data_IF_437131831899
#
_entry.id   IF_437131831899
#
_cell.length_a   1.000
_cell.length_b   1.000
_cell.length_c   1.000
_cell.angle_alpha   90.00
_cell.angle_beta   90.00
_cell.angle_gamma   90.00
#
_symmetry.space_group_name_H-M   'P 1'
#
loop_
_entity.id
_entity.type
_entity.pdbx_description
1 polymer ?
#
# COMPACT_ATOMS: atom_id res chain seq x y z
N UNK A 1 9.88 23.94 26.69
CA UNK A 1 9.34 23.85 25.00
C UNK A 1 9.05 23.15 24.67
N UNK A 2 7.82 22.65 24.41
CA UNK A 2 6.57 21.99 23.91
C UNK A 2 7.08 21.48 22.58
N UNK A 3 7.46 20.36 21.89
CA UNK A 3 7.61 20.01 20.79
C UNK A 3 6.52 18.96 20.07
N UNK A 4 5.48 19.80 19.61
CA UNK A 4 4.43 18.73 18.62
C UNK A 4 5.41 18.09 17.54
N UNK A 5 4.52 16.65 18.10
CA UNK A 5 4.75 15.75 17.19
C UNK A 5 3.91 15.77 15.92
N UNK A 6 4.12 16.81 14.91
CA UNK A 6 3.28 16.23 13.39
C UNK A 6 3.81 14.62 12.80
N UNK A 7 2.33 13.91 13.20
CA UNK A 7 2.05 12.88 12.76
C UNK A 7 1.87 13.17 11.03
N UNK A 8 2.86 12.61 10.38
CA UNK A 8 2.64 12.79 8.35
C UNK A 8 1.85 11.62 8.32
N UNK A 9 0.68 12.05 8.12
CA UNK A 9 0.05 10.54 7.41
C UNK A 9 0.15 10.73 5.52
N UNK A 10 0.43 9.62 5.50
CA UNK A 10 0.85 9.31 4.45
C UNK A 10 -0.79 8.98 3.25
N UNK A 11 -0.76 10.22 2.27
CA UNK A 11 -1.92 10.51 1.68
C UNK A 11 -1.72 9.22 0.78
N UNK A 12 -2.82 7.99 0.65
CA UNK A 12 -2.86 7.09 0.27
C UNK A 12 -3.51 8.12 -1.48
N UNK A 13 -3.21 8.06 -2.63
CA UNK A 13 -3.64 8.46 -3.67
C UNK A 13 -4.99 7.51 -3.87
N UNK A 14 -5.70 7.84 -3.67
CA UNK A 14 -7.03 7.22 -4.11
C UNK A 14 -6.56 6.24 -5.80
N UNK A 15 -7.14 5.02 -6.26
CA UNK A 15 -7.38 4.61 -6.98
C UNK A 15 -7.87 5.55 -8.40
N UNK A 16 -7.92 5.80 -9.16
CA UNK A 16 -9.13 6.42 -9.82
C UNK A 16 -10.27 5.47 -10.35
N UNK A 17 -11.40 5.78 -10.02
CA UNK A 17 -12.76 4.36 -10.37
C UNK A 17 -13.13 4.45 -12.20
N UNK A 18 -11.88 4.65 -12.54
CA UNK A 18 -11.67 4.51 -14.08
C UNK A 18 -12.34 2.95 -14.46
N UNK A 19 -11.70 1.88 -13.73
CA UNK A 19 -11.92 0.62 -13.87
C UNK A 19 -10.99 -0.17 -14.71
N UNK A 20 -9.51 0.52 -14.28
CA UNK A 20 -8.07 0.50 -14.16
C UNK A 20 -7.30 0.53 -12.78
N UNK A 21 -6.99 -0.77 -12.50
CA UNK A 21 -6.08 -0.72 -11.50
C UNK A 21 -4.68 -0.93 -11.73
N UNK A 22 -3.78 -0.04 -10.96
CA UNK A 22 -2.20 0.06 -12.02
C UNK A 22 -1.90 0.21 -10.19
N UNK A 23 -0.84 -1.32 -10.01
CA UNK A 23 -0.04 -1.13 -8.88
C UNK A 23 1.34 -1.50 -9.28
N UNK A 24 2.64 -0.51 -9.08
CA UNK A 24 1.75 0.13 -7.55
C UNK A 24 1.80 1.54 -7.82
N UNK A 25 1.12 2.16 -7.12
CA UNK A 25 0.72 3.60 -7.97
C UNK A 25 1.57 4.72 -7.36
N UNK A 26 2.64 4.28 -6.82
CA UNK A 26 4.41 5.55 -7.25
C UNK A 26 5.20 3.98 -7.61
N UNK A 27 5.91 4.14 -8.82
CA UNK A 27 6.62 2.95 -9.27
C UNK A 27 7.87 3.78 -9.28
N UNK A 28 9.07 3.30 -8.78
CA UNK A 28 10.43 3.55 -9.13
C UNK A 28 10.81 3.42 -10.60
N UNK A 29 11.53 4.04 -10.95
CA UNK A 29 12.42 4.01 -12.39
C UNK A 29 12.84 2.67 -12.26
N UNK A 30 12.70 1.63 -13.10
CA UNK A 30 13.19 0.12 -13.02
C UNK A 30 12.32 -0.68 -12.93
N UNK A 31 10.87 -0.08 -11.81
CA UNK A 31 10.24 -0.95 -11.33
C UNK A 31 9.06 -1.91 -12.22
N UNK A 32 8.73 -2.77 -12.13
CA UNK A 32 7.89 -3.49 -13.03
C UNK A 32 6.75 -2.48 -12.19
N UNK A 33 5.43 -2.23 -13.16
CA UNK A 33 4.28 -1.98 -13.00
C UNK A 33 3.01 -3.06 -13.73
N UNK A 34 1.87 -3.61 -12.44
CA UNK A 34 0.73 -4.64 -13.22
C UNK A 34 -0.02 -3.50 -13.09
N UNK A 35 -0.62 -4.04 -14.57
CA UNK A 35 -1.97 -3.53 -14.91
C UNK A 35 -3.40 -4.47 -14.62
N UNK A 36 -4.29 -4.16 -13.95
CA UNK A 36 -5.56 -4.77 -13.72
C UNK A 36 -6.68 -4.09 -14.40
N UNK A 37 -7.92 -4.61 -15.05
CA UNK A 37 -9.19 -4.03 -15.73
C UNK A 37 -10.04 -5.78 -15.50
N UNK A 38 -11.38 -4.33 -15.06
CA UNK A 38 -12.44 -5.28 -15.13
C UNK A 38 -13.32 -4.76 -16.51
N UNK A 39 -12.77 -3.73 -16.86
CA UNK A 39 -13.99 -2.60 -17.66
C UNK A 39 -14.17 -3.27 -18.77
N UNK A 40 -13.24 -4.65 -19.11
CA UNK A 40 -13.26 -5.35 -20.69
C UNK A 40 -14.28 -6.54 -20.73
N UNK A 41 -14.86 -6.55 -19.67
CA UNK A 41 -15.96 -7.79 -19.52
C UNK A 41 -15.30 -9.13 -19.19
N UNK A 42 -15.97 -10.15 -19.15
CA UNK A 42 -15.60 -11.61 -18.53
C UNK A 42 -15.60 -12.02 -19.60
N UNK A 43 -15.75 -12.09 -21.01
CA UNK A 43 -16.08 -12.88 -22.39
C UNK A 43 -14.42 -12.77 -23.03
N UNK A 44 -13.43 -11.49 -22.77
CA UNK A 44 -12.45 -11.02 -23.27
C UNK A 44 -11.28 -11.21 -22.44
N UNK A 45 -10.83 -11.93 -23.34
CA UNK A 45 -9.55 -12.99 -22.91
C UNK A 45 -7.82 -12.16 -23.33
N UNK A 46 -8.08 -11.20 -23.55
CA UNK A 46 -6.98 -10.17 -24.16
C UNK A 46 -7.75 -8.91 -24.68
N UNK A 47 -6.37 -8.20 -24.20
CA UNK A 47 -6.17 -6.77 -23.94
C UNK A 47 -5.45 -6.17 -24.54
N UNK A 48 -5.06 -4.77 -25.40
CA UNK A 48 -3.74 -3.96 -25.68
C UNK A 48 -3.62 -2.99 -24.89
N UNK A 49 -2.51 -2.77 -24.50
CA UNK A 49 -1.93 -1.34 -23.35
C UNK A 49 -1.17 -0.66 -23.73
N UNK A 50 -1.32 0.45 -23.93
CA UNK A 50 -0.52 1.41 -23.98
C UNK A 50 -0.04 2.27 -23.22
N UNK A 51 1.38 2.15 -22.39
CA UNK A 51 1.85 3.60 -21.58
C UNK A 51 2.28 4.71 -22.15
N UNK A 52 2.45 5.59 -22.55
CA UNK A 52 3.61 6.77 -23.03
C UNK A 52 4.96 6.43 -22.30
N UNK A 53 4.89 5.89 -21.27
CA UNK A 53 6.73 5.80 -20.57
C UNK A 53 6.80 4.58 -20.89
N UNK A 54 6.63 3.84 -21.23
CA UNK A 54 6.86 2.36 -21.41
C UNK A 54 6.68 1.61 -22.41
N UNK A 55 5.71 2.17 -23.35
CA UNK A 55 4.82 1.39 -24.78
C UNK A 55 3.77 0.71 -24.40
N UNK A 56 4.31 -0.48 -25.77
CA UNK A 56 2.84 -1.00 -25.32
C UNK A 56 2.70 -2.07 -24.80
N UNK A 57 1.85 -2.74 -24.03
CA UNK A 57 1.84 -4.35 -23.23
C UNK A 57 0.71 -4.75 -23.49
N UNK A 58 0.48 -6.37 -23.30
CA UNK A 58 -0.42 -6.92 -23.28
C UNK A 58 -0.74 -7.79 -22.22
N UNK A 59 -2.12 -7.36 -22.05
CA UNK A 59 -2.80 -7.81 -21.11
C UNK A 59 -3.78 -9.51 -21.41
N UNK A 60 -3.77 -10.47 -20.44
CA UNK A 60 -4.21 -11.86 -20.54
C UNK A 60 -4.97 -12.13 -19.71
N UNK A 61 -5.94 -12.79 -19.42
CA UNK A 61 -6.98 -13.49 -18.32
C UNK A 61 -5.64 -13.41 -16.96
N UNK A 62 -6.25 -13.08 -15.88
CA UNK A 62 -5.27 -12.64 -14.32
C UNK A 62 -5.91 -13.97 -13.82
N UNK A 63 -5.79 -14.19 -12.35
CA UNK A 63 -5.69 -15.11 -11.72
C UNK A 63 -7.60 -14.68 -11.53
N UNK A 64 -8.48 -13.84 -11.51
CA UNK A 64 -9.60 -13.68 -11.02
C UNK A 64 -10.43 -13.52 -12.97
N UNK A 65 -11.43 -14.87 -13.14
CA UNK A 65 -12.27 -14.50 -14.28
C UNK A 65 -12.72 -13.15 -14.53
N UNK A 66 -12.71 -12.74 -15.93
CA UNK A 66 -13.10 -11.40 -15.99
C UNK A 66 -11.91 -10.11 -16.01
N UNK A 67 -11.33 -11.01 -15.03
CA UNK A 67 -9.74 -9.63 -14.81
C UNK A 67 -9.32 -9.69 -15.99
N UNK A 68 -8.30 -8.74 -16.76
CA UNK A 68 -7.23 -8.94 -17.55
C UNK A 68 -6.29 -8.29 -16.69
N UNK A 69 -5.16 -9.15 -16.44
CA UNK A 69 -3.64 -8.36 -15.66
C UNK A 69 -3.25 -8.08 -17.07
N UNK A 70 -2.03 -7.11 -16.86
CA UNK A 70 -0.78 -7.50 -17.61
C UNK A 70 0.67 -6.65 -17.14
N UNK A 71 1.48 -6.39 -17.08
CA UNK A 71 2.82 -5.74 -16.65
C UNK A 71 3.73 -5.39 -17.81
N UNK A 72 4.50 -4.14 -17.30
CA UNK A 72 5.54 -3.58 -17.57
C UNK A 72 6.23 -3.05 -17.45
N UNK A 73 7.18 -2.66 -17.95
CA UNK A 73 8.89 -1.88 -16.81
C UNK A 73 9.01 -0.86 -17.54
N UNK A 74 8.99 -0.13 -16.12
CA UNK A 74 9.60 1.70 -16.33
C UNK A 74 10.55 1.65 -17.07
N UNK A 75 11.23 2.39 -17.53
CA UNK A 75 12.56 2.70 -18.04
C UNK A 75 13.36 3.21 -17.51
N UNK A 76 14.47 3.41 -17.00
CA UNK A 76 15.50 3.98 -15.78
C UNK A 76 15.18 4.84 -16.33
N UNK A 77 15.45 5.89 -17.42
CA UNK A 77 15.04 6.89 -18.05
C UNK A 77 13.60 7.84 -18.27
N UNK A 78 12.73 7.32 -17.73
CA UNK A 78 11.28 8.11 -18.02
C UNK A 78 11.39 9.08 -17.47
N UNK A 79 10.70 10.71 -18.21
CA UNK A 79 10.57 11.80 -17.65
C UNK A 79 9.66 11.54 -16.16
N UNK A 80 9.38 12.31 -15.10
CA UNK A 80 8.88 12.13 -14.26
C UNK A 80 8.10 13.00 -14.32
N UNK A 81 6.89 13.08 -13.69
CA UNK A 81 5.22 13.61 -14.03
C UNK A 81 4.25 12.70 -14.01
N UNK A 82 3.42 13.14 -14.68
CA UNK A 82 1.86 12.08 -15.00
C UNK A 82 2.07 10.82 -16.60
N UNK A 83 1.90 9.40 -16.06
CA UNK A 83 2.01 9.27 -17.58
C UNK A 83 0.51 8.53 -17.58
N UNK A 84 0.49 8.19 -19.29
CA UNK A 84 -0.94 7.97 -19.18
C UNK A 84 -0.93 6.28 -20.05
N UNK A 85 -1.86 5.72 -19.16
CA UNK A 85 -2.12 4.41 -19.64
C UNK A 85 -3.52 3.90 -20.36
N UNK A 86 -3.40 3.58 -21.45
CA UNK A 86 -4.51 3.83 -22.49
C UNK A 86 -4.32 2.30 -22.72
N UNK A 87 -5.63 1.45 -22.58
CA UNK A 87 -6.23 0.25 -22.40
C UNK A 87 -7.17 -0.18 -23.62
N UNK A 88 -6.87 -1.11 -24.52
CA UNK A 88 -8.17 -0.96 -26.01
C UNK A 88 -8.66 -2.45 -25.67
N UNK A 89 -9.64 -3.08 -25.40
CA UNK A 89 -10.09 -3.88 -25.51
C UNK A 89 -11.49 -4.49 -26.98
N UNK A 90 -11.33 -5.22 -27.25
CA UNK A 90 -12.57 -5.80 -28.11
C UNK A 90 -13.79 -6.02 -27.79
N UNK A 91 -15.19 -6.04 -28.52
CA UNK A 91 -15.45 -5.13 -29.87
C UNK A 91 -14.72 -3.96 -29.99
N UNK A 92 -14.91 -2.87 -28.80
CA UNK A 92 -15.20 -1.24 -28.84
C UNK A 92 -14.95 -0.52 -27.24
N UNK A 93 -14.31 -1.41 -26.43
CA UNK A 93 -14.06 -0.70 -25.15
C UNK A 93 -12.62 -0.34 -25.05
N UNK A 94 -12.33 1.40 -24.73
CA UNK A 94 -11.37 1.54 -24.42
C UNK A 94 -10.95 2.59 -23.45
N UNK A 95 -9.90 2.18 -21.92
CA UNK A 95 -10.28 2.81 -21.20
C UNK A 95 -9.09 3.49 -20.83
N UNK A 96 -8.60 4.70 -20.56
CA UNK A 96 -7.73 5.66 -20.13
C UNK A 96 -7.35 6.12 -18.89
N UNK A 97 -6.75 5.85 -17.92
CA UNK A 97 -6.02 6.50 -17.07
C UNK A 97 -4.79 6.86 -16.47
N UNK A 98 -4.32 7.65 -15.70
CA UNK A 98 -3.04 8.35 -15.43
C UNK A 98 -2.24 7.57 -13.98
N UNK A 99 -1.16 7.55 -14.22
CA UNK A 99 -0.29 7.28 -12.61
C UNK A 99 0.39 8.44 -12.45
N UNK A 100 1.23 8.58 -11.69
CA UNK A 100 2.49 9.10 -11.16
C UNK A 100 3.81 8.22 -11.07
N UNK A 101 4.66 9.16 -12.39
CA UNK A 101 5.93 8.65 -12.04
C UNK A 101 6.52 9.68 -10.92
N UNK A 102 7.40 9.15 -10.00
CA UNK A 102 7.70 10.00 -8.92
C UNK A 102 9.09 11.15 -9.14
N UNK A 103 8.76 12.22 -8.81
CA UNK A 103 9.73 12.89 -9.12
C UNK A 103 11.61 12.78 -8.53
N UNK A 104 10.78 11.75 -7.54
CA UNK A 104 12.71 11.18 -6.80
C UNK A 104 11.99 10.35 -6.33
N UNK A 105 13.20 9.19 -6.75
CA UNK A 105 13.30 7.54 -6.17
C UNK A 105 13.40 8.38 -4.69
N UNK A 106 12.38 7.37 -3.83
CA UNK A 106 12.77 7.69 -2.12
C UNK A 106 13.87 6.64 -2.15
N UNK A 107 15.14 6.90 -1.69
CA UNK A 107 16.01 5.78 -1.41
C UNK A 107 15.49 5.24 -0.17
N UNK A 108 14.46 4.51 -0.12
CA UNK A 108 13.80 4.09 1.06
C UNK A 108 13.46 2.33 0.80
N UNK A 109 14.50 1.05 1.10
CA UNK A 109 14.37 0.37 0.51
C UNK A 109 13.40 0.06 2.68
N UNK A 110 11.75 0.29 2.17
CA UNK A 110 10.84 -0.40 3.19
C UNK A 110 11.20 -2.14 2.87
N UNK A 111 11.18 -2.73 3.45
CA UNK A 111 11.26 -3.86 3.99
C UNK A 111 10.34 -4.11 4.79
N UNK A 112 9.39 -4.04 4.05
CA UNK A 112 7.83 -4.74 4.83
C UNK A 112 7.89 -6.06 5.42
N UNK A 113 8.90 -5.99 6.61
CA UNK A 113 9.05 -6.97 7.68
C UNK A 113 7.83 -7.42 7.43
N UNK A 114 7.36 -8.59 7.13
CA UNK A 114 6.30 -9.66 8.06
C UNK A 114 6.88 -10.30 9.19
N UNK A 115 6.28 -9.68 10.26
CA UNK A 115 6.67 -10.43 11.89
C UNK A 115 8.08 -11.36 11.78
N UNK A 116 8.49 -10.99 12.25
CA UNK A 116 9.59 -11.82 12.82
C UNK A 116 9.31 -11.65 14.70
N UNK A 117 8.22 -12.47 15.64
CA UNK A 117 7.93 -12.56 17.09
C UNK A 117 9.88 -12.44 17.35
N UNK A 118 10.49 -11.97 17.67
CA UNK A 118 12.05 -12.09 17.61
C UNK A 118 12.37 -10.73 18.62
N UNK A 119 11.33 -9.95 19.62
CA UNK A 119 11.82 -9.26 20.95
C UNK A 119 10.87 -10.01 22.14
N UNK A 120 11.91 -11.23 22.34
CA UNK A 120 11.73 -11.52 23.84
C UNK A 120 12.36 -10.81 24.91
N UNK A 121 11.86 -10.83 26.01
CA UNK A 121 11.76 -10.61 27.48
C UNK A 121 11.74 -8.60 27.58
N UNK A 122 12.24 -7.74 26.98
CA UNK A 122 11.68 -6.32 28.09
C UNK A 122 10.44 -5.78 27.96
N UNK A 123 9.56 -6.00 27.24
CA UNK A 123 7.85 -5.88 27.60
C UNK A 123 7.23 -6.81 28.27
N UNK A 124 7.36 -7.75 28.28
CA UNK A 124 6.87 -8.84 29.54
C UNK A 124 7.17 -8.30 31.22
N UNK A 125 8.25 -7.57 31.08
CA UNK A 125 9.31 -6.89 32.43
C UNK A 125 8.20 -5.91 32.80
N UNK A 126 7.91 -5.07 31.61
CA UNK A 126 7.35 -3.54 32.08
C UNK A 126 5.75 -4.10 32.41
N UNK A 127 5.09 -4.74 31.93
CA UNK A 127 3.62 -5.41 32.11
C UNK A 127 3.14 -5.70 33.67
N UNK A 128 3.94 -6.84 33.81
CA UNK A 128 4.13 -7.23 35.12
C UNK A 128 3.95 -6.22 36.35
N UNK A 129 5.13 -5.32 36.17
CA UNK A 129 5.62 -4.12 37.17
C UNK A 129 4.00 -3.71 37.60
N UNK A 130 3.36 -3.24 36.73
CA UNK A 130 2.33 -2.51 36.55
C UNK A 130 1.36 -3.15 37.57
N UNK A 131 0.90 -4.58 37.21
CA UNK A 131 0.06 -5.56 37.49
C UNK A 131 0.39 -6.03 39.23
N UNK A 132 1.80 -5.83 39.66
CA UNK A 132 1.84 -5.29 41.27
C UNK A 132 2.01 -4.21 42.29
N UNK A 133 2.10 -3.75 41.22
CA UNK A 133 1.94 -2.34 41.90
C UNK A 133 0.38 -1.76 42.10
N UNK A 134 -0.70 -2.32 41.17
CA UNK A 134 -1.95 -2.32 41.53
C UNK A 134 -2.37 -2.97 42.58
N UNK A 135 -2.28 -4.05 42.80
CA UNK A 135 -2.42 -5.09 44.08
C UNK A 135 -1.60 -4.50 45.14
N UNK A 136 -0.85 -3.83 45.17
CA UNK A 136 -0.05 -3.38 46.75
C UNK A 136 -0.58 -1.99 46.64
N UNK A 137 -1.24 -1.02 46.33
CA UNK A 137 -1.99 -0.22 46.09
C UNK A 137 -3.10 -0.72 47.09
N UNK A 138 -4.06 -1.26 46.19
CA UNK A 138 -5.51 -1.62 46.60
C UNK A 138 -5.29 -2.21 48.31
N UNK A 139 -4.74 -3.26 48.60
CA UNK A 139 -4.47 -3.65 50.36
C UNK A 139 -4.37 -2.50 50.87
N UNK A 140 -3.08 -1.42 50.24
CA UNK A 140 -2.94 -0.34 51.67
C UNK A 140 -4.16 0.75 51.39
N UNK A 141 -5.06 0.69 50.46
CA UNK A 141 -6.01 1.71 50.23
C UNK A 141 -7.44 0.76 51.65
N UNK A 142 -7.62 -0.65 51.16
CA UNK A 142 -8.50 -1.64 52.50
C UNK A 142 -7.70 -1.11 53.90
N UNK A 143 -6.66 -1.30 53.82
CA UNK A 143 -5.86 -1.34 55.34
C UNK A 143 -6.18 0.35 55.83
N UNK A 144 -5.82 1.20 55.43
CA UNK A 144 -6.36 2.69 55.64
C UNK A 144 -7.78 2.68 55.55
N UNK A 145 -8.72 1.99 54.89
CA UNK A 145 -10.01 2.39 55.89
C UNK A 145 -10.79 1.48 56.70
N UNK A 146 -9.94 0.25 57.24
CA UNK A 146 -10.64 -0.36 58.19
C UNK A 146 -9.89 0.05 59.82
N UNK A 147 -8.99 0.77 59.31
CA UNK A 147 -8.22 1.66 60.57
C UNK A 147 -9.06 3.16 60.50
N UNK A 148 -9.89 3.27 60.47
CA UNK A 148 -10.98 4.62 60.41
C UNK A 148 -12.52 4.64 61.07
N UNK A 149 -12.41 3.12 61.37
CA UNK A 149 -14.01 2.84 62.09
C UNK A 149 -13.49 2.48 63.66
#
# INVERSE_FOLDING_TARGET
MAGFLALQIPVAAAAGDSGLDIRPQLTSHGSTVTVSTTACGADVTYGKGESEAAGAFHLYEGESKGVLTGEFTVPEGSSPGTDTVTVKCPPRTRITDSYQLPTRQPDGAVEAGFGDTGREAPQLALGAALVAAAAAGGLVRMRRRSNRN
#
